data_IF_590631604728
#
_entry.id   IF_590631604728
#
_cell.length_a   1.000
_cell.length_b   1.000
_cell.length_c   1.000
_cell.angle_alpha   90.00
_cell.angle_beta   90.00
_cell.angle_gamma   90.00
#
_symmetry.space_group_name_H-M   'P 1'
#
loop_
_entity.id
_entity.type
_entity.pdbx_description
1 polymer ?
#
# COMPACT_ATOMS: atom_id res chain seq x y z
N UNK A 1 8.26 -10.10 4.99
CA UNK A 1 7.57 -9.10 4.69
C UNK A 1 8.03 -7.84 3.32
N UNK A 2 7.61 -8.15 2.15
CA UNK A 2 7.96 -7.69 1.25
C UNK A 2 8.15 -6.20 0.91
N UNK A 3 8.60 -5.29 2.09
CA UNK A 3 7.57 -3.62 2.27
C UNK A 3 7.98 -2.81 0.47
N UNK A 4 8.75 -3.35 -0.11
CA UNK A 4 9.28 -2.68 -1.77
C UNK A 4 8.94 -3.55 -2.91
N UNK A 5 8.41 -3.21 -3.85
CA UNK A 5 8.31 -4.16 -5.13
C UNK A 5 9.56 -3.97 -6.25
N UNK A 6 10.36 -5.33 -6.67
CA UNK A 6 11.16 -5.57 -7.16
C UNK A 6 11.15 -4.72 -8.69
N UNK A 7 10.24 -4.25 -9.25
CA UNK A 7 10.00 -4.34 -10.46
C UNK A 7 10.06 -2.02 -10.70
N UNK A 8 9.19 -1.33 -9.86
CA UNK A 8 9.31 -0.14 -9.70
C UNK A 8 10.02 0.34 -8.11
N UNK A 9 9.91 -0.55 -7.12
CA UNK A 9 10.47 0.17 -5.96
C UNK A 9 9.99 0.95 -4.98
N UNK A 10 8.58 0.75 -5.85
CA UNK A 10 7.52 1.49 -4.74
C UNK A 10 6.87 0.67 -3.74
N UNK A 11 7.07 1.20 -2.84
CA UNK A 11 6.46 0.83 -1.26
C UNK A 11 4.80 0.28 -1.71
N UNK A 12 5.02 -0.87 -1.31
CA UNK A 12 3.56 -2.32 -0.94
C UNK A 12 3.39 -1.09 0.37
N UNK A 13 1.85 -1.45 0.26
CA UNK A 13 0.96 -1.41 1.23
C UNK A 13 0.13 -2.60 1.71
N UNK A 14 -0.04 -3.22 3.07
CA UNK A 14 -0.45 -4.39 3.76
C UNK A 14 -2.19 -4.30 3.55
N UNK A 15 -3.14 -4.97 3.03
CA UNK A 15 -4.01 -5.26 2.83
C UNK A 15 -4.51 -6.90 3.22
N UNK A 16 -5.15 -6.74 4.13
CA UNK A 16 -5.99 -7.69 4.77
C UNK A 16 -7.14 -8.63 3.50
N UNK A 17 -6.57 -9.61 3.09
CA UNK A 17 -8.02 -10.21 2.60
C UNK A 17 -8.76 -11.21 3.14
N UNK A 18 -10.08 -10.93 3.04
CA UNK A 18 -11.34 -11.86 4.38
C UNK A 18 -12.10 -12.21 3.10
N UNK A 19 -12.52 -14.01 3.28
CA UNK A 19 -12.40 -14.41 4.14
C UNK A 19 -10.95 -15.44 5.00
N UNK A 20 -10.16 -14.79 3.91
CA UNK A 20 -8.99 -16.13 4.19
C UNK A 20 -7.97 -15.19 5.82
N UNK A 21 -8.47 -14.41 6.16
CA UNK A 21 -7.84 -13.69 7.25
C UNK A 21 -5.80 -13.54 6.96
N UNK A 22 -5.88 -13.70 5.44
CA UNK A 22 -4.08 -13.53 5.09
C UNK A 22 -4.11 -12.04 4.84
N UNK A 23 -2.87 -11.69 4.78
CA UNK A 23 -2.51 -10.26 4.68
C UNK A 23 -1.79 -10.48 3.08
N UNK A 24 -2.11 -9.68 1.99
CA UNK A 24 -1.34 -9.66 1.23
C UNK A 24 -0.43 -8.01 0.88
N UNK A 25 0.58 -7.97 0.18
CA UNK A 25 1.01 -6.63 0.01
C UNK A 25 0.94 -5.90 -1.37
N UNK A 26 -0.02 -4.85 -1.64
CA UNK A 26 -0.55 -3.94 -2.76
C UNK A 26 0.49 -3.20 -2.96
N UNK A 27 1.61 -3.44 -4.12
CA UNK A 27 1.90 -2.53 -5.18
C UNK A 27 1.15 -1.58 -5.83
N UNK A 28 0.65 -0.49 -5.73
CA UNK A 28 -0.06 0.58 -5.86
C UNK A 28 0.76 0.86 -7.74
N UNK A 29 1.58 0.91 -7.65
CA UNK A 29 2.77 1.30 -8.90
C UNK A 29 1.79 0.59 -10.07
N UNK A 30 2.33 -1.11 -9.84
CA UNK A 30 2.49 -1.92 -10.50
C UNK A 30 0.99 -2.93 -10.36
N UNK A 31 0.24 -2.37 -9.43
CA UNK A 31 -1.27 -2.91 -9.91
C UNK A 31 -0.95 -4.57 -9.28
N UNK A 32 -0.10 -5.03 -8.71
CA UNK A 32 -0.14 -6.65 -7.99
C UNK A 32 -0.07 -6.05 -6.78
N UNK A 33 -0.56 -7.89 -5.70
CA UNK A 33 -0.68 -8.12 -4.90
C UNK A 33 0.45 -9.21 -4.80
N UNK A 34 1.47 -9.27 -3.68
CA UNK A 34 2.15 -10.04 -3.40
C UNK A 34 2.08 -10.86 -2.29
N UNK A 35 2.40 -12.23 -1.57
CA UNK A 35 2.38 -12.97 -0.12
C UNK A 35 3.57 -12.63 0.60
N UNK A 36 3.71 -12.82 1.60
CA UNK A 36 4.69 -13.07 2.49
C UNK A 36 6.32 -13.54 1.84
N UNK A 37 6.23 -14.27 1.05
CA UNK A 37 7.52 -14.57 0.56
C UNK A 37 8.10 -13.78 -0.61
N UNK A 38 7.43 -12.65 -1.28
CA UNK A 38 7.15 -11.75 -2.41
C UNK A 38 6.95 -12.32 -3.67
N UNK A 39 6.07 -13.86 -3.87
CA UNK A 39 5.60 -13.99 -5.14
C UNK A 39 3.97 -13.36 -5.41
N UNK A 40 4.07 -13.23 -6.63
CA UNK A 40 2.79 -12.40 -7.22
C UNK A 40 2.20 -13.33 -7.59
N UNK A 41 0.98 -13.04 -6.31
CA UNK A 41 -0.14 -14.15 -6.35
C UNK A 41 -1.55 -13.39 -7.52
N UNK A 42 -1.83 -12.46 -7.68
CA UNK A 42 -2.90 -11.87 -8.83
C UNK A 42 -2.28 -9.95 -9.03
N UNK A 43 -3.08 -9.66 -9.80
CA UNK A 43 -3.36 -8.58 -9.79
C UNK A 43 -4.42 -7.93 -9.35
N UNK A 44 -4.72 -6.42 -8.66
CA UNK A 44 -5.56 -6.05 -7.81
C UNK A 44 -6.38 -5.27 -8.84
N UNK A 45 -7.85 -5.62 -8.29
CA UNK A 45 -9.00 -5.23 -9.36
C UNK A 45 -8.89 -3.35 -9.27
N UNK A 46 -9.48 -2.95 -9.85
CA UNK A 46 -9.59 -1.19 -9.55
C UNK A 46 -9.92 -0.37 -8.09
N UNK A 47 -11.41 -1.52 -7.82
CA UNK A 47 -12.04 -0.98 -6.58
C UNK A 47 -10.60 -1.13 -4.93
N UNK A 48 -9.85 -2.32 -5.32
CA UNK A 48 -8.69 -2.51 -4.66
C UNK A 48 -7.83 -1.67 -4.23
N UNK A 49 -7.20 -1.22 -5.01
CA UNK A 49 -6.37 -0.15 -5.80
C UNK A 49 -7.06 1.21 -5.48
N UNK A 50 -8.33 1.97 -5.89
CA UNK A 50 -9.03 2.92 -5.22
C UNK A 50 -8.99 2.87 -3.75
N UNK A 51 -9.53 1.99 -3.41
CA UNK A 51 -10.18 1.53 -1.57
C UNK A 51 -8.55 2.20 -1.13
N UNK A 52 -7.15 1.22 -1.23
CA UNK A 52 -6.07 1.36 -1.17
C UNK A 52 -5.58 3.15 -0.98
N UNK A 53 -5.48 3.70 -2.03
CA UNK A 53 -5.51 5.02 -2.05
C UNK A 53 -6.54 6.30 -0.98
N UNK A 54 -7.37 5.62 -0.83
CA UNK A 54 -8.34 6.32 0.05
C UNK A 54 -7.95 6.00 1.20
N UNK A 55 -7.28 5.29 1.69
CA UNK A 55 -6.98 4.79 3.09
C UNK A 55 -5.70 5.48 3.48
N UNK A 56 -4.82 5.24 2.45
CA UNK A 56 -3.58 6.19 2.62
C UNK A 56 -3.95 7.64 2.94
N UNK A 57 -4.60 8.39 2.12
CA UNK A 57 -4.91 9.54 2.11
C UNK A 57 -5.59 10.31 3.84
N UNK A 58 -6.24 8.98 3.88
CA UNK A 58 -6.89 9.26 5.53
C UNK A 58 -6.40 8.54 6.58
N UNK A 59 -5.38 8.03 6.61
CA UNK A 59 -3.97 7.92 7.61
C UNK A 59 -2.90 9.02 7.38
N UNK A 60 -2.37 10.06 6.42
CA UNK A 60 -1.61 10.98 6.32
C UNK A 60 -2.43 12.33 6.43
N UNK A 61 -3.87 12.51 6.65
CA UNK A 61 -4.52 13.60 6.93
C UNK A 61 -4.79 13.03 8.62
N UNK A 62 -4.81 11.74 9.46
CA UNK A 62 -4.88 11.76 10.94
C UNK A 62 -3.19 11.86 11.67
N UNK A 63 -2.40 12.18 10.38
CA UNK A 63 -1.19 12.50 11.31
C UNK A 63 -1.43 13.77 12.05
N UNK A 64 -1.12 13.74 12.83
CA UNK A 64 -1.02 15.21 13.42
C UNK A 64 0.20 15.95 13.33
N UNK A 65 0.16 17.81 12.90
CA UNK A 65 1.23 18.32 12.03
C UNK A 65 2.51 18.37 13.33
N UNK A 66 3.50 17.91 12.94
CA UNK A 66 4.58 17.96 13.68
C UNK A 66 5.21 19.48 13.44
N UNK A 67 6.21 20.04 14.04
CA UNK A 67 6.65 21.18 13.88
C UNK A 67 7.80 21.46 12.90
N UNK A 68 8.11 20.06 12.54
CA UNK A 68 9.36 19.53 11.30
C UNK A 68 8.95 19.24 10.13
N UNK A 69 7.36 18.71 9.98
CA UNK A 69 6.74 18.36 8.94
C UNK A 69 6.25 18.75 8.04
N UNK A 70 6.22 20.75 7.57
CA UNK A 70 5.63 21.75 7.06
C UNK A 70 5.98 21.40 6.13
N UNK A 71 6.89 20.68 5.57
CA UNK A 71 7.36 20.92 3.74
C UNK A 71 8.00 19.22 3.44
N UNK A 72 7.50 18.04 4.48
CA UNK A 72 7.89 17.15 3.65
C UNK A 72 6.75 16.11 3.10
N UNK A 73 5.67 17.15 2.97
CA UNK A 73 4.35 16.28 2.67
C UNK A 73 3.86 16.57 1.24
N UNK A 74 4.83 17.14 1.10
CA UNK A 74 4.43 18.02 -0.96
C UNK A 74 4.67 17.15 -1.85
N UNK A 75 3.53 16.68 -2.08
CA UNK A 75 4.00 15.16 -3.38
C UNK A 75 2.53 16.01 -4.86
#
# INVERSE_FOLDING_TARGET
MPLFCKQCSGRRLPKAVMPENRTLWLCENCKNFVDLEDFIVREAKEGEYNSSQEDYKKWVKSIPPTEGTKDSFRY
#
